data_IF_240100766865
#
_entry.id   IF_240100766865
#
_cell.length_a   1.000
_cell.length_b   1.000
_cell.length_c   1.000
_cell.angle_alpha   90.00
_cell.angle_beta   90.00
_cell.angle_gamma   90.00
#
_symmetry.space_group_name_H-M   'P 1'
#
loop_
_entity.id
_entity.type
_entity.pdbx_description
1 polymer ?
#
# COMPACT_ATOMS: atom_id res chain seq x y z
N UNK A 1 23.17 -6.00 15.65
CA UNK A 1 23.25 -6.78 15.21
C UNK A 1 22.09 -7.57 13.79
N UNK A 2 22.33 -6.69 13.03
CA UNK A 2 21.30 -6.68 11.95
C UNK A 2 21.16 -8.09 11.55
N UNK A 3 22.83 -8.13 11.17
CA UNK A 3 22.64 -10.20 10.22
C UNK A 3 22.20 -10.92 11.56
N UNK A 4 22.14 -11.03 12.24
CA UNK A 4 21.66 -12.11 13.15
C UNK A 4 20.48 -12.11 13.37
N UNK A 5 19.94 -11.07 13.49
CA UNK A 5 17.83 -10.56 12.97
C UNK A 5 17.78 -11.52 11.32
N UNK A 6 18.81 -11.26 10.42
CA UNK A 6 18.41 -11.57 9.05
C UNK A 6 18.57 -12.88 9.15
N UNK A 7 19.42 -13.25 10.11
CA UNK A 7 19.57 -14.83 9.80
C UNK A 7 18.35 -15.80 10.53
N UNK A 8 17.84 -15.18 11.37
CA UNK A 8 16.84 -15.48 11.80
C UNK A 8 15.24 -15.82 11.36
N UNK A 9 15.51 -14.30 10.57
CA UNK A 9 14.31 -14.61 9.54
C UNK A 9 14.43 -15.37 8.20
N UNK A 10 15.31 -15.64 7.84
CA UNK A 10 15.61 -16.02 6.92
C UNK A 10 15.85 -17.96 7.00
N UNK A 11 16.07 -18.16 8.39
CA UNK A 11 15.85 -19.74 8.78
C UNK A 11 14.75 -20.15 8.75
N UNK A 12 14.39 -20.65 9.70
CA UNK A 12 13.44 -21.77 9.49
C UNK A 12 12.18 -21.43 10.08
N UNK A 13 12.36 -20.27 11.06
CA UNK A 13 11.25 -19.62 11.49
C UNK A 13 10.35 -18.00 11.02
N UNK A 14 8.95 -17.92 10.20
CA UNK A 14 8.43 -17.28 10.01
C UNK A 14 7.48 -16.84 11.61
N UNK A 15 7.53 -15.67 11.92
CA UNK A 15 6.92 -15.18 13.09
C UNK A 15 5.26 -15.53 12.53
N UNK A 16 4.49 -15.33 13.84
CA UNK A 16 3.00 -14.82 13.06
C UNK A 16 2.89 -13.41 12.69
N UNK A 17 3.45 -12.67 13.07
CA UNK A 17 3.76 -11.31 12.40
C UNK A 17 4.48 -10.96 11.11
N UNK A 18 5.28 -11.84 10.56
CA UNK A 18 6.14 -12.07 9.63
C UNK A 18 4.62 -12.66 8.23
N UNK A 19 4.01 -13.53 8.53
CA UNK A 19 2.84 -14.21 7.99
C UNK A 19 2.34 -13.27 7.30
N UNK A 20 1.61 -12.71 8.57
CA UNK A 20 0.38 -11.30 8.55
C UNK A 20 1.17 -10.16 7.82
N UNK A 21 2.24 -9.70 7.95
CA UNK A 21 2.96 -8.75 6.65
C UNK A 21 3.31 -9.21 5.33
N UNK A 22 3.36 -10.37 5.30
CA UNK A 22 3.61 -11.02 4.03
C UNK A 22 2.08 -10.70 3.48
N UNK A 23 0.75 -11.30 4.27
CA UNK A 23 -0.77 -11.54 3.68
C UNK A 23 -0.96 -10.08 3.11
N UNK A 24 -0.53 -9.02 3.93
CA UNK A 24 -0.92 -7.79 3.49
C UNK A 24 -0.02 -7.33 2.61
N UNK A 25 1.26 -7.48 1.90
CA UNK A 25 1.83 -7.44 0.73
C UNK A 25 1.51 -8.33 -0.44
N UNK A 26 0.98 -9.22 -0.20
CA UNK A 26 0.03 -10.02 -1.11
C UNK A 26 -0.96 -9.43 -1.71
N UNK A 27 -1.53 -8.95 -0.88
CA UNK A 27 -2.84 -8.35 -0.92
C UNK A 27 -2.94 -7.01 -1.26
N UNK A 28 -2.12 -6.10 -1.47
CA UNK A 28 -1.77 -4.83 -1.69
C UNK A 28 -1.32 -5.03 -3.18
N UNK A 29 -0.13 -6.24 -3.81
CA UNK A 29 0.30 -6.56 -4.56
C UNK A 29 -0.69 -6.70 -5.91
N UNK A 30 -1.42 -7.57 -5.58
CA UNK A 30 -3.02 -7.72 -5.77
C UNK A 30 -4.05 -6.78 -6.29
N UNK A 31 -3.76 -5.86 -5.49
CA UNK A 31 -4.92 -4.88 -5.32
C UNK A 31 -4.48 -3.77 -6.65
N UNK A 32 -3.22 -3.76 -5.98
CA UNK A 32 -2.44 -2.78 -7.76
C UNK A 32 -2.72 -3.34 -8.70
N UNK A 33 -2.71 -4.68 -9.17
CA UNK A 33 -2.73 -5.26 -10.10
C UNK A 33 -4.28 -5.24 -10.93
N UNK A 34 -5.07 -5.51 -10.01
CA UNK A 34 -6.40 -4.66 -10.26
C UNK A 34 -6.58 -3.44 -10.96
N UNK A 35 -5.93 -2.71 -10.58
CA UNK A 35 -6.23 -1.40 -10.57
C UNK A 35 -5.31 -1.35 -12.22
N UNK A 36 -4.25 -1.51 -12.07
CA UNK A 36 -3.65 -1.73 -13.52
C UNK A 36 -4.24 -2.80 -14.82
N UNK A 37 -5.12 -3.71 -14.42
CA UNK A 37 -5.59 -3.74 -15.25
C UNK A 37 -6.99 -3.26 -15.93
N UNK A 38 -7.58 -2.67 -14.99
CA UNK A 38 -8.85 -1.58 -15.13
C UNK A 38 -8.37 -0.35 -16.28
N UNK A 39 -7.00 0.38 -16.08
CA UNK A 39 -6.46 0.91 -16.64
C UNK A 39 -6.28 0.70 -18.35
N UNK A 40 -5.43 -0.68 -18.91
CA UNK A 40 -5.58 -1.05 -20.13
C UNK A 40 -6.95 -1.35 -21.08
N UNK A 41 -8.04 -1.17 -20.25
CA UNK A 41 -8.99 -0.85 -20.86
C UNK A 41 -9.64 0.01 -21.75
N UNK A 42 -10.48 0.07 -22.74
CA UNK A 42 -10.36 0.73 -23.66
C UNK A 42 -11.33 2.48 -22.63
N UNK A 43 -10.62 3.46 -23.00
CA UNK A 43 -11.15 4.67 -22.53
C UNK A 43 -12.11 4.40 -22.11
N UNK A 44 -13.55 4.18 -22.93
CA UNK A 44 -14.94 4.69 -22.82
C UNK A 44 -15.28 3.45 -21.38
N UNK A 45 -14.32 2.42 -21.21
CA UNK A 45 -15.14 0.88 -20.44
C UNK A 45 -14.05 0.98 -19.06
N UNK A 46 -13.03 2.17 -18.85
CA UNK A 46 -12.72 2.22 -17.61
C UNK A 46 -13.37 2.52 -16.61
N UNK A 47 -13.70 2.11 -15.33
CA UNK A 47 -14.47 2.55 -14.45
C UNK A 47 -13.52 2.97 -13.37
N UNK A 48 -13.79 4.43 -13.12
CA UNK A 48 -12.41 5.41 -12.65
C UNK A 48 -12.86 4.93 -10.82
N UNK A 49 -13.91 4.27 -10.16
CA UNK A 49 -14.18 3.72 -8.75
C UNK A 49 -13.12 2.63 -8.68
N UNK A 50 -13.21 1.36 -9.72
CA UNK A 50 -13.09 0.31 -9.86
C UNK A 50 -11.42 0.81 -9.06
N UNK A 51 -10.53 1.60 -10.21
CA UNK A 51 -9.24 2.12 -10.20
C UNK A 51 -9.21 2.66 -8.70
N UNK A 52 -9.58 3.24 -8.61
CA UNK A 52 -9.22 4.60 -7.13
C UNK A 52 -9.42 3.38 -5.85
N UNK A 53 -10.79 2.47 -5.72
CA UNK A 53 -10.84 1.54 -4.64
C UNK A 53 -9.53 0.35 -4.71
N UNK A 54 -9.08 -0.19 -6.07
CA UNK A 54 -7.90 -1.23 -6.04
C UNK A 54 -6.36 -0.01 -5.49
N UNK A 55 -6.44 0.80 -6.23
CA UNK A 55 -5.12 1.48 -5.50
C UNK A 55 -5.45 1.84 -4.35
N UNK A 56 -6.75 2.61 -3.72
CA UNK A 56 -6.36 2.93 -2.19
C UNK A 56 -6.25 1.43 -1.60
N UNK A 57 -7.04 0.27 -1.66
CA UNK A 57 -6.65 -0.81 -0.76
C UNK A 57 -5.23 -1.42 -0.78
N UNK A 58 -4.80 -1.46 -2.28
CA UNK A 58 -3.51 -1.55 -2.58
C UNK A 58 -2.20 -0.89 -1.09
N UNK A 59 -2.67 0.88 -1.25
CA UNK A 59 -1.78 1.66 -0.56
C UNK A 59 -1.91 0.96 0.94
N UNK A 60 -3.51 0.96 1.59
CA UNK A 60 -3.54 0.77 2.99
C UNK A 60 -2.78 -0.67 2.92
N UNK A 61 -2.96 -1.73 2.33
CA UNK A 61 -2.71 -2.90 2.82
C UNK A 61 -0.89 -3.09 2.98
N UNK A 62 -0.31 -2.06 1.75
CA UNK A 62 1.30 -1.86 1.92
C UNK A 62 1.82 -1.23 3.19
N UNK A 63 0.56 -0.17 3.07
CA UNK A 63 1.57 0.43 4.68
C UNK A 63 1.10 -0.10 5.61
N UNK A 64 0.18 -0.77 6.18
CA UNK A 64 -0.29 -1.95 7.06
C UNK A 64 0.50 -3.37 6.93
N UNK A 65 1.22 -3.62 5.73
CA UNK A 65 2.50 -4.94 5.86
C UNK A 65 3.74 -4.12 6.62
N UNK A 66 4.02 -2.70 6.46
CA UNK A 66 4.97 -2.44 6.67
C UNK A 66 4.92 -2.51 7.92
N UNK A 67 4.13 -1.88 8.29
CA UNK A 67 3.96 -1.34 10.00
C UNK A 67 3.53 -2.71 10.82
N UNK A 68 2.97 -3.74 10.02
CA UNK A 68 3.15 -5.06 11.00
C UNK A 68 4.66 -5.94 10.81
N UNK A 69 5.24 -5.62 10.10
CA UNK A 69 6.89 -6.10 9.83
C UNK A 69 7.19 -5.45 11.18
N UNK A 70 7.14 -4.23 11.04
CA UNK A 70 7.92 -3.59 12.47
C UNK A 70 7.78 -4.01 13.54
N UNK A 71 6.82 -4.33 13.71
CA UNK A 71 6.21 -5.14 15.22
C UNK A 71 5.04 -4.28 15.57
N UNK A 72 4.05 -3.47 15.17
CA UNK A 72 3.26 -3.14 15.17
C UNK A 72 1.77 -3.53 14.95
N UNK A 73 0.91 -3.29 15.58
CA UNK A 73 -0.46 -3.73 15.86
C UNK A 73 -1.22 -2.71 14.83
N UNK A 74 -2.24 -3.24 14.02
CA UNK A 74 -2.94 -1.92 13.10
C UNK A 74 -4.37 -2.36 13.88
N UNK A 75 -4.63 -1.07 14.22
CA UNK A 75 -6.40 -1.04 14.42
C UNK A 75 -6.97 -0.73 13.76
N UNK A 76 -8.48 -0.96 13.75
CA UNK A 76 -9.29 -1.10 12.52
C UNK A 76 -10.12 0.22 11.97
N UNK A 77 -9.84 1.40 13.10
CA UNK A 77 -10.29 2.66 12.73
C UNK A 77 -9.34 3.95 12.06
N UNK A 78 -8.01 3.07 11.61
CA UNK A 78 -7.02 3.93 11.47
C UNK A 78 -6.79 4.59 9.91
N UNK A 79 -6.84 5.35 9.47
CA UNK A 79 -7.02 6.40 8.39
C UNK A 79 -5.63 6.16 7.33
N UNK A 80 -5.90 6.24 6.11
CA UNK A 80 -4.62 6.31 5.33
C UNK A 80 -3.63 7.28 5.63
N UNK A 81 -4.06 8.49 5.98
CA UNK A 81 -3.25 9.39 6.80
C UNK A 81 -2.66 8.96 8.19
N UNK A 82 -3.50 8.32 9.08
CA UNK A 82 -2.33 7.82 9.98
C UNK A 82 -1.12 6.96 9.63
N UNK A 83 -1.88 5.83 8.82
CA UNK A 83 -0.64 4.62 8.59
C UNK A 83 0.60 5.48 7.95
N UNK A 84 0.26 6.03 6.78
CA UNK A 84 1.25 7.04 6.57
C UNK A 84 2.40 7.77 7.30
N UNK A 85 1.23 8.08 8.30
CA UNK A 85 2.31 8.58 9.24
C UNK A 85 3.25 8.02 10.03
N UNK A 86 2.66 6.83 10.67
CA UNK A 86 3.34 6.11 11.35
C UNK A 86 4.85 5.62 10.46
N UNK A 87 4.43 4.87 9.40
CA UNK A 87 5.41 4.73 8.23
C UNK A 87 6.20 5.75 8.26
N UNK A 88 6.23 6.68 7.93
CA UNK A 88 7.39 7.98 7.92
C UNK A 88 8.18 8.27 9.25
N UNK A 89 7.43 7.76 9.94
CA UNK A 89 8.10 8.00 11.97
C UNK A 89 9.07 6.73 11.75
N UNK A 90 9.03 5.49 11.09
CA UNK A 90 9.59 4.82 11.07
C UNK A 90 10.86 4.54 10.33
N UNK A 91 10.39 5.04 8.74
CA UNK A 91 11.58 5.17 8.21
C UNK A 91 11.25 6.55 7.06
N UNK A 92 11.86 7.26 7.20
CA UNK A 92 12.00 8.78 6.08
C UNK A 92 11.75 8.39 4.93
N UNK A 93 11.95 7.33 4.75
CA UNK A 93 11.82 7.64 2.87
C UNK A 93 10.32 7.44 2.80
N UNK A 94 9.46 7.04 3.68
CA UNK A 94 8.32 7.63 3.02
C UNK A 94 8.08 8.60 2.95
N UNK A 95 8.49 9.89 3.64
CA UNK A 95 8.58 10.99 3.22
C UNK A 95 8.60 11.33 1.35
N UNK A 96 8.96 10.99 0.78
CA UNK A 96 8.78 10.93 -0.69
C UNK A 96 7.95 10.46 -1.52
N UNK A 97 6.53 10.02 -0.59
CA UNK A 97 5.48 9.34 -1.54
C UNK A 97 4.61 10.16 -0.57
N UNK A 98 3.96 10.91 -1.75
CA UNK A 98 2.65 11.98 -1.05
C UNK A 98 1.39 11.79 -1.65
N UNK A 99 0.61 11.57 -0.45
CA UNK A 99 -0.50 10.98 -0.12
C UNK A 99 -1.55 12.35 0.02
N UNK A 100 -1.60 13.33 -0.31
CA UNK A 100 -2.74 14.61 0.19
C UNK A 100 -3.23 14.56 -1.12
N UNK A 101 -2.33 14.64 -2.23
CA UNK A 101 -3.54 14.98 -3.48
C UNK A 101 -4.65 13.19 -3.60
N UNK A 102 -4.53 12.35 -3.01
CA UNK A 102 -5.43 11.55 -3.07
C UNK A 102 -6.34 11.32 -1.69
N UNK A 103 -5.87 12.49 -0.79
CA UNK A 103 -6.75 12.70 0.18
C UNK A 103 -8.03 11.92 0.48
N UNK A 104 -8.14 10.81 1.19
CA UNK A 104 -8.62 9.35 0.99
C UNK A 104 -9.79 9.54 2.71
N UNK A 105 -9.91 10.68 2.50
CA UNK A 105 -10.57 11.53 3.87
C UNK A 105 -12.22 10.41 3.61
N UNK A 106 -12.48 10.46 2.10
CA UNK A 106 -13.70 9.82 2.01
C UNK A 106 -13.75 8.73 1.44
N UNK A 107 -13.16 7.84 1.52
CA UNK A 107 -13.09 6.32 1.81
C UNK A 107 -14.41 5.75 2.20
N UNK A 108 -14.96 6.61 3.13
CA UNK A 108 -16.76 6.38 2.93
C UNK A 108 -17.55 6.63 1.99
N UNK A 109 -16.81 7.70 1.17
CA UNK A 109 -18.01 7.76 0.16
C UNK A 109 -17.12 8.27 -0.83
N UNK A 110 -15.99 6.71 -1.69
CA UNK A 110 -15.36 7.00 -2.70
C UNK A 110 -15.83 7.79 -4.29
N UNK A 111 -17.16 7.66 -4.29
CA UNK A 111 -17.93 8.15 -5.34
C UNK A 111 -17.76 9.11 -5.80
N UNK A 112 -17.52 10.42 -4.52
CA UNK A 112 -17.22 11.84 -4.59
C UNK A 112 -15.80 11.84 -5.54
N UNK A 113 -15.21 10.99 -5.26
CA UNK A 113 -13.39 11.26 -5.04
C UNK A 113 -12.88 10.72 -6.25
N UNK A 114 -13.14 9.31 -6.62
CA UNK A 114 -12.89 8.86 -7.73
C UNK A 114 -13.49 8.92 -9.18
N UNK A 115 -14.18 10.10 -9.55
CA UNK A 115 -15.18 10.49 -10.61
C UNK A 115 -14.13 11.37 -11.55
N UNK A 116 -13.50 11.63 -11.39
CA UNK A 116 -12.24 12.35 -11.91
C UNK A 116 -11.29 11.55 -12.60
N UNK A 117 -10.40 11.43 -13.64
CA UNK A 117 -9.57 11.07 -14.08
C UNK A 117 -8.16 11.50 -13.63
N UNK A 118 -7.95 12.51 -13.07
CA UNK A 118 -6.80 13.33 -12.67
C UNK A 118 -6.49 12.24 -11.36
N UNK A 119 -7.57 12.45 -10.44
CA UNK A 119 -7.69 11.64 -9.19
C UNK A 119 -7.43 10.05 -9.31
N UNK A 120 -8.20 9.34 -10.20
CA UNK A 120 -7.59 8.25 -10.05
C UNK A 120 -6.34 7.55 -10.71
N UNK A 121 -5.71 8.43 -11.15
CA UNK A 121 -4.25 8.33 -12.27
C UNK A 121 -3.23 8.69 -10.48
N UNK A 122 -3.37 9.98 -9.70
CA UNK A 122 -2.62 10.29 -8.28
C UNK A 122 -2.97 8.97 -7.63
N UNK A 123 -3.72 8.26 -7.84
CA UNK A 123 -3.78 6.81 -6.74
C UNK A 123 -3.03 5.85 -6.73
N UNK A 124 -3.30 5.89 -8.34
CA UNK A 124 -2.72 4.73 -8.96
C UNK A 124 -0.57 5.01 -8.99
N UNK A 125 -0.74 6.03 -8.75
CA UNK A 125 1.05 6.69 -8.80
C UNK A 125 1.19 6.29 -7.59
N UNK A 126 0.85 6.95 -6.84
CA UNK A 126 1.00 6.76 -5.53
C UNK A 126 1.30 4.84 -4.71
N UNK A 127 0.01 4.23 -5.27
CA UNK A 127 0.44 2.77 -5.24
C UNK A 127 1.79 2.53 -5.90
N UNK A 128 1.90 2.85 -6.78
CA UNK A 128 3.35 2.05 -7.61
C UNK A 128 4.16 2.79 -6.72
N UNK A 129 4.33 3.99 -6.50
CA UNK A 129 5.73 3.98 -5.79
C UNK A 129 5.91 3.62 -4.52
N UNK A 130 4.58 3.45 -3.78
CA UNK A 130 4.74 2.27 -2.24
C UNK A 130 5.45 0.63 -3.05
N UNK A 131 4.95 0.62 -3.42
CA UNK A 131 5.41 -0.56 -4.36
C UNK A 131 6.77 -1.13 -4.40
N UNK A 132 7.09 0.20 -5.38
CA UNK A 132 8.56 0.76 -5.51
C UNK A 132 9.83 0.62 -4.51
N UNK A 133 9.24 1.38 -3.63
CA UNK A 133 9.96 1.37 -2.58
C UNK A 133 10.11 0.50 -1.37
N UNK A 134 9.16 -0.53 -1.73
CA UNK A 134 8.95 -1.80 -0.68
C UNK A 134 9.74 -2.36 -1.55
N UNK A 135 10.31 -2.88 -3.07
CA UNK A 135 10.64 -3.80 -3.20
C UNK A 135 12.04 -3.09 -3.53
N UNK A 136 12.82 -1.97 -3.65
CA UNK A 136 14.26 -1.34 -3.25
C UNK A 136 14.55 -1.26 -1.76
N UNK A 137 13.88 -1.59 -0.88
CA UNK A 137 13.66 -2.39 -0.02
C UNK A 137 14.38 -3.68 0.31
N UNK A 138 14.10 -4.45 -0.48
CA UNK A 138 13.63 -5.85 -0.32
C UNK A 138 12.69 -6.32 0.55
N UNK A 139 11.70 -5.50 0.77
CA UNK A 139 10.42 -6.03 1.62
C UNK A 139 9.89 -6.92 0.63
N UNK A 140 9.44 -6.77 -0.73
CA UNK A 140 8.96 -7.60 -1.32
C UNK A 140 9.80 -8.11 -2.24
N UNK A 141 9.65 -8.97 -2.72
CA UNK A 141 10.04 -9.47 -4.06
C UNK A 141 9.49 -9.49 -5.06
N UNK A 142 10.11 -9.96 -6.62
CA UNK A 142 9.81 -10.11 -7.73
C UNK A 142 8.80 -11.13 -8.12
#
# INVERSE_FOLDING_TARGET
MALCANLMRTGLFFSDMDKKAEQYFSKGSRKLQEGDQELYKPEEDIVSLVICRSTIGSIENYLKGFLTLRGFDIEEDQTLADLMERCRMLDPKFHSINIEEIDCRNVQDPDLHCEEIEKFGACYEVADQLDTLLRKKGIISD
#
